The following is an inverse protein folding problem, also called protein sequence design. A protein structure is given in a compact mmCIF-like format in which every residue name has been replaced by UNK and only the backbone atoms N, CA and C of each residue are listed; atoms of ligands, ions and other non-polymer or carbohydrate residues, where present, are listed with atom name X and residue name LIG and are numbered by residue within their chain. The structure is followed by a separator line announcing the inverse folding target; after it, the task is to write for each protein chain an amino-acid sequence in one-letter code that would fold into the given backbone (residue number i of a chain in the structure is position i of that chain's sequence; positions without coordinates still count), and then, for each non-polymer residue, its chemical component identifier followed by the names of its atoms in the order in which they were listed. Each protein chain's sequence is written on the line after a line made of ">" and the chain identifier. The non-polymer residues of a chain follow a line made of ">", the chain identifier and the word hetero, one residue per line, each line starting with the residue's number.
data_IF_693553250170
#
_entry.id   IF_693553250170
#
_cell.length_a   1.000
_cell.length_b   1.000
_cell.length_c   1.000
_cell.angle_alpha   90.00
_cell.angle_beta   90.00
_cell.angle_gamma   90.00
#
_symmetry.space_group_name_H-M   'P 1'
#
loop_
_entity.id
_entity.type
_entity.pdbx_description
1 polymer ?
#
# COMPACT_ATOMS: atom_id res chain seq x y z
N UNK A 1 -12.29 25.52 24.37
CA UNK A 1 -13.56 24.02 24.12
C UNK A 1 -12.49 22.69 24.71
N UNK A 2 -12.85 22.90 26.30
CA UNK A 2 -11.91 21.56 26.84
C UNK A 2 -12.27 20.38 26.19
N UNK A 3 -11.85 19.14 25.83
CA UNK A 3 -12.15 18.14 25.09
C UNK A 3 -13.07 16.96 26.47
N UNK A 4 -14.25 16.22 25.76
CA UNK A 4 -14.67 15.57 26.81
C UNK A 4 -13.46 14.10 26.77
N UNK A 5 -13.26 13.75 27.32
CA UNK A 5 -12.23 12.07 27.15
C UNK A 5 -13.56 11.53 27.08
N UNK A 6 -13.22 11.22 26.03
CA UNK A 6 -14.19 9.65 24.94
C UNK A 6 -14.03 8.83 26.19
N UNK A 7 -15.36 8.14 26.56
CA UNK A 7 -16.00 7.37 27.74
C UNK A 7 -14.85 6.13 27.41
N UNK A 8 -14.16 5.54 28.21
CA UNK A 8 -13.41 3.84 28.43
C UNK A 8 -14.21 3.22 28.44
N UNK A 9 -15.17 2.82 28.06
CA UNK A 9 -15.55 1.81 27.31
C UNK A 9 -15.58 1.42 25.99
N UNK A 10 -16.32 0.25 26.04
CA UNK A 10 -16.83 -0.56 24.65
C UNK A 10 -17.94 0.89 23.51
N UNK A 11 -16.96 0.96 22.62
CA UNK A 11 -17.22 1.80 21.41
C UNK A 11 -18.32 1.21 20.51
N UNK A 12 -18.32 -0.61 20.34
CA UNK A 12 -19.31 -1.66 19.14
C UNK A 12 -20.30 -1.70 19.85
N UNK A 13 -20.50 -1.89 21.02
CA UNK A 13 -22.01 -2.35 21.58
C UNK A 13 -22.12 -1.04 23.07
N UNK A 14 -21.67 0.26 22.99
CA UNK A 14 -21.64 1.24 24.09
C UNK A 14 -21.38 0.67 25.95
N UNK A 15 -20.98 -0.13 25.63
CA UNK A 15 -21.18 -0.73 27.53
C UNK A 15 -19.69 -0.39 27.62
N UNK A 16 -19.79 0.19 29.26
CA UNK A 16 -18.44 0.56 29.85
C UNK A 16 -18.00 -0.65 30.60
N UNK A 17 -18.30 -1.80 30.87
CA UNK A 17 -17.89 -2.99 31.58
C UNK A 17 -16.84 -3.56 31.10
N UNK A 18 -16.61 -3.38 29.57
CA UNK A 18 -15.68 -3.82 28.86
C UNK A 18 -14.77 -2.87 28.00
N UNK A 19 -13.71 -3.45 27.47
CA UNK A 19 -13.02 -3.01 26.17
C UNK A 19 -13.29 -3.34 25.12
N UNK A 20 -13.25 -3.08 23.67
CA UNK A 20 -13.57 -3.19 22.63
C UNK A 20 -13.41 -5.07 22.04
N UNK A 21 -12.36 -5.06 22.22
CA UNK A 21 -11.24 -6.55 22.28
C UNK A 21 -12.63 -7.55 23.28
N UNK A 22 -12.79 -7.38 23.96
CA UNK A 22 -13.22 -7.91 25.09
C UNK A 22 -15.22 -7.97 25.42
N UNK A 23 -15.42 -7.28 23.92
CA UNK A 23 -16.84 -7.45 23.73
C UNK A 23 -17.53 -8.19 23.16
N UNK A 24 -18.36 -8.44 24.02
CA UNK A 24 -19.15 -10.31 23.53
C UNK A 24 -19.98 -10.64 22.44
N UNK A 25 -20.57 -9.52 22.24
CA UNK A 25 -20.89 -9.17 20.58
C UNK A 25 -20.10 -9.26 19.66
N UNK A 26 -18.27 -9.46 19.91
CA UNK A 26 -17.64 -9.23 18.49
C UNK A 26 -17.48 -10.57 18.61
N UNK A 27 -17.96 -11.73 19.65
CA UNK A 27 -17.37 -13.43 19.44
C UNK A 27 -19.09 -14.01 18.33
N UNK A 28 -20.32 -13.22 18.27
CA UNK A 28 -20.98 -13.81 17.25
C UNK A 28 -20.66 -12.89 16.01
N UNK A 29 -19.81 -12.56 15.74
CA UNK A 29 -19.81 -11.79 14.27
C UNK A 29 -18.81 -12.42 14.04
N UNK A 30 -19.41 -13.89 13.04
CA UNK A 30 -18.61 -14.71 11.86
C UNK A 30 -17.35 -13.74 11.57
N UNK A 31 -16.41 -13.67 11.95
CA UNK A 31 -14.82 -13.44 11.56
C UNK A 31 -14.37 -14.38 11.03
N UNK A 32 -14.42 -14.36 9.53
CA UNK A 32 -13.47 -15.42 8.77
C UNK A 32 -12.21 -15.43 9.33
N UNK A 33 -11.60 -16.60 9.27
CA UNK A 33 -10.41 -17.05 10.39
C UNK A 33 -9.53 -16.18 9.77
N UNK A 34 -9.14 -15.52 10.33
CA UNK A 34 -7.83 -14.69 10.24
C UNK A 34 -6.68 -15.19 9.24
N UNK A 35 -7.06 -14.90 8.30
CA UNK A 35 -5.49 -15.33 6.78
C UNK A 35 -4.77 -14.43 7.40
N UNK A 36 -3.79 -15.45 8.23
CA UNK A 36 -2.22 -15.10 8.37
C UNK A 36 -1.26 -14.13 7.98
N UNK A 37 -1.70 -13.21 8.06
CA UNK A 37 -0.75 -12.30 7.02
C UNK A 37 -0.14 -11.03 7.83
N UNK A 38 -0.90 -11.00 9.16
CA UNK A 38 -0.87 -9.61 10.09
C UNK A 38 -0.64 -10.26 11.77
N UNK A 39 -0.29 -11.59 11.80
CA UNK A 39 0.02 -12.03 13.34
C UNK A 39 1.45 -11.43 13.74
N UNK A 40 1.79 -10.60 14.53
CA UNK A 40 2.56 -10.19 14.98
C UNK A 40 2.94 -11.19 16.32
N UNK A 41 4.39 -11.63 15.85
CA UNK A 41 4.62 -12.87 16.87
C UNK A 41 5.04 -11.92 18.06
N UNK A 42 4.38 -11.87 19.79
CA UNK A 42 4.72 -11.38 20.52
C UNK A 42 4.95 -12.41 21.60
N UNK A 43 5.98 -12.78 22.36
CA UNK A 43 6.94 -13.45 22.87
C UNK A 43 6.76 -14.89 23.13
N UNK A 44 7.96 -15.40 22.75
CA UNK A 44 7.84 -17.02 23.25
C UNK A 44 7.64 -17.12 24.54
N UNK A 45 6.56 -18.82 24.67
CA UNK A 45 6.75 -19.04 25.70
C UNK A 45 7.80 -20.50 25.41
N UNK A 46 8.22 -20.90 26.57
CA UNK A 46 8.89 -21.87 26.66
C UNK A 46 8.64 -23.35 26.75
N UNK A 47 8.72 -23.98 26.52
CA UNK A 47 8.93 -25.73 26.97
C UNK A 47 7.54 -26.79 26.81
N UNK A 48 8.18 -27.50 25.81
CA UNK A 48 8.17 -29.16 25.72
C UNK A 48 6.55 -29.93 26.45
N UNK A 49 6.17 -30.55 25.89
CA UNK A 49 6.03 -31.80 25.61
C UNK A 49 4.84 -32.59 24.28
N UNK A 50 4.35 -33.97 24.53
CA UNK A 50 5.22 -35.18 23.74
C UNK A 50 4.30 -35.27 22.42
N UNK A 51 4.62 -36.00 21.53
CA UNK A 51 3.87 -36.82 20.47
C UNK A 51 2.77 -37.66 20.94
N UNK A 52 1.27 -37.81 20.50
CA UNK A 52 0.75 -38.77 20.43
C UNK A 52 0.57 -39.48 19.15
N UNK A 53 1.30 -40.47 19.04
CA UNK A 53 0.90 -41.66 18.10
C UNK A 53 -0.36 -41.75 17.35
N UNK A 54 -0.22 -41.77 15.56
CA UNK A 54 -0.61 -42.44 14.78
C UNK A 54 -2.72 -42.80 15.67
N UNK A 55 -3.18 -42.83 14.97
CA UNK A 55 -4.69 -43.27 14.85
C UNK A 55 -5.59 -43.02 12.94
N UNK A 56 -5.47 -43.80 12.13
CA UNK A 56 -5.98 -43.66 11.10
C UNK A 56 -7.48 -43.45 10.95
N UNK A 57 -8.14 -42.63 10.36
CA UNK A 57 -9.46 -42.62 10.36
C UNK A 57 -9.53 -42.23 8.67
N UNK A 58 -9.24 -43.28 7.71
CA UNK A 58 -9.85 -43.14 6.77
C UNK A 58 -11.36 -42.02 6.49
N UNK A 59 -11.11 -40.73 5.23
CA UNK A 59 -12.56 -40.64 4.76
C UNK A 59 -12.29 -40.34 3.42
N UNK A 60 -12.53 -41.16 2.86
CA UNK A 60 -12.87 -41.38 1.18
C UNK A 60 -13.57 -39.39 0.51
N UNK A 61 -12.75 -38.56 0.68
CA UNK A 61 -13.67 -37.41 -0.33
C UNK A 61 -12.70 -36.74 -1.18
N UNK A 62 -13.26 -37.99 -2.23
CA UNK A 62 -13.01 -37.59 -3.94
C UNK A 62 -13.79 -36.18 -4.39
N UNK A 63 -12.94 -34.94 -4.12
CA UNK A 63 -13.52 -34.00 -4.82
C UNK A 63 -12.55 -33.48 -5.47
N UNK A 64 -13.32 -33.31 -6.81
CA UNK A 64 -12.09 -32.72 -8.26
C UNK A 64 -11.45 -31.78 -7.74
N UNK A 65 -9.98 -31.42 -8.25
CA UNK A 65 -9.82 -30.48 -8.11
C UNK A 65 -9.71 -29.86 -9.24
N UNK A 66 -10.80 -28.69 -9.96
CA UNK A 66 -10.85 -28.10 -10.76
C UNK A 66 -9.80 -26.96 -11.19
N UNK A 67 -9.02 -27.40 -11.62
CA UNK A 67 -7.77 -26.38 -12.50
C UNK A 67 -8.14 -25.99 -13.74
N UNK A 68 -8.48 -25.05 -13.23
CA UNK A 68 -8.76 -24.00 -14.39
C UNK A 68 -7.27 -23.25 -15.11
N UNK A 69 -7.37 -24.36 -15.75
CA UNK A 69 -5.97 -23.69 -16.67
C UNK A 69 -7.12 -23.74 -18.24
N UNK A 70 -7.88 -22.30 -18.23
CA UNK A 70 -8.15 -21.97 -18.90
C UNK A 70 -7.34 -21.10 -19.75
N UNK A 71 -6.31 -21.58 -20.66
CA UNK A 71 -5.26 -20.71 -21.54
C UNK A 71 -4.63 -21.31 -22.61
N UNK A 72 -5.05 -22.50 -22.83
CA UNK A 72 -3.69 -23.42 -23.73
C UNK A 72 -4.59 -24.06 -24.64
N UNK A 73 -5.72 -24.32 -24.89
CA UNK A 73 -6.19 -25.34 -25.98
C UNK A 73 -6.73 -24.81 -27.25
N UNK A 74 -6.47 -23.58 -27.81
CA UNK A 74 -6.97 -23.20 -29.06
C UNK A 74 -5.94 -23.15 -30.35
N UNK A 75 -4.81 -22.79 -30.11
CA UNK A 75 -3.79 -23.26 -31.36
C UNK A 75 -3.14 -24.33 -31.68
N UNK A 76 -3.54 -25.24 -31.56
CA UNK A 76 -3.22 -26.53 -32.04
C UNK A 76 -3.76 -27.70 -32.98
N UNK A 77 -4.90 -26.77 -33.27
CA UNK A 77 -5.72 -27.50 -34.93
C UNK A 77 -5.34 -26.69 -36.12
N UNK A 78 -4.21 -25.91 -36.33
CA UNK A 78 -3.31 -25.46 -37.15
C UNK A 78 -2.27 -25.65 -38.10
N UNK A 79 -1.64 -27.14 -37.83
CA UNK A 79 -0.91 -27.75 -38.62
C UNK A 79 -1.33 -29.36 -38.86
N UNK A 80 -2.55 -29.24 -39.23
CA UNK A 80 -2.97 -30.68 -39.76
C UNK A 80 -3.98 -30.93 -40.89
N UNK A 81 -4.32 -29.33 -41.74
CA UNK A 81 -4.89 -29.34 -42.83
C UNK A 81 -4.55 -30.49 -44.00
N UNK A 82 -4.47 -31.21 -44.74
CA UNK A 82 -4.09 -32.06 -45.52
C UNK A 82 -4.91 -31.10 -46.97
N UNK A 83 -3.97 -31.26 -47.31
CA UNK A 83 -4.28 -30.22 -49.16
C UNK A 83 -5.45 -31.23 -49.93
N UNK A 84 -6.84 -30.70 -49.25
CA UNK A 84 -7.85 -30.86 -50.24
C UNK A 84 -8.21 -29.90 -50.77
N UNK A 85 -8.15 -29.86 -52.19
CA UNK A 85 -8.67 -28.77 -53.09
C UNK A 85 -9.96 -28.46 -53.33
N UNK A 86 -10.34 -27.83 -52.19
CA UNK A 86 -11.69 -27.63 -52.31
C UNK A 86 -12.27 -26.02 -52.94
N UNK A 87 -12.63 -26.17 -53.75
CA UNK A 87 -13.32 -24.65 -54.35
C UNK A 87 -13.63 -23.76 -53.71
N UNK A 88 -13.04 -22.33 -53.30
CA UNK A 88 -12.93 -21.56 -52.35
C UNK A 88 -14.55 -20.92 -52.52
N UNK A 89 -14.84 -21.07 -51.18
CA UNK A 89 -16.00 -20.60 -50.43
C UNK A 89 -15.51 -18.92 -50.64
N UNK A 90 -15.61 -18.39 -51.51
CA UNK A 90 -15.11 -16.21 -51.27
C UNK A 90 -15.43 -16.29 -49.68
N UNK A 91 -16.21 -16.65 -49.17
CA UNK A 91 -17.01 -16.16 -47.85
C UNK A 91 -15.80 -16.11 -46.80
N UNK A 92 -15.80 -17.61 -47.07
CA UNK A 92 -14.72 -18.62 -45.62
C UNK A 92 -12.62 -17.26 -45.80
N UNK A 93 -12.85 -17.14 -47.05
CA UNK A 93 -11.35 -16.08 -47.29
C UNK A 93 -11.58 -14.94 -46.67
N UNK A 94 -13.32 -14.28 -46.74
CA UNK A 94 -13.53 -12.97 -46.59
C UNK A 94 -13.29 -13.09 -44.30
N UNK A 95 -14.23 -14.30 -44.09
CA UNK A 95 -13.73 -14.17 -42.53
C UNK A 95 -12.79 -14.60 -42.19
N UNK A 96 -11.78 -14.96 -43.13
CA UNK A 96 -10.18 -15.34 -42.07
C UNK A 96 -9.25 -14.22 -42.19
N UNK A 97 -9.65 -13.05 -43.51
CA UNK A 97 -8.82 -12.09 -43.09
C UNK A 97 -9.87 -10.95 -42.39
N UNK A 98 -10.94 -10.86 -42.04
CA UNK A 98 -11.70 -10.17 -40.73
C UNK A 98 -10.87 -10.47 -39.27
N UNK A 99 -10.59 -11.79 -39.08
CA UNK A 99 -10.20 -12.10 -37.90
C UNK A 99 -8.97 -11.85 -37.84
N UNK A 100 -7.84 -12.10 -39.11
CA UNK A 100 -6.91 -11.81 -38.51
C UNK A 100 -6.78 -10.05 -38.44
N UNK A 101 -7.84 -9.09 -39.25
CA UNK A 101 -7.59 -8.00 -39.07
C UNK A 101 -7.84 -7.89 -37.44
N UNK A 102 -8.98 -8.03 -37.19
CA UNK A 102 -9.06 -8.20 -35.51
C UNK A 102 -8.25 -8.48 -34.47
N UNK A 103 -7.48 -9.23 -34.82
CA UNK A 103 -5.73 -9.77 -33.95
C UNK A 103 -5.20 -9.00 -34.15
N UNK A 104 -4.94 -8.60 -35.46
CA UNK A 104 -4.15 -7.26 -35.52
C UNK A 104 -4.01 -6.25 -34.92
N UNK A 105 -5.13 -5.66 -34.82
CA UNK A 105 -5.75 -4.11 -34.50
C UNK A 105 -5.76 -4.79 -33.16
N UNK A 106 -6.30 -5.50 -32.31
CA UNK A 106 -6.33 -5.94 -30.71
C UNK A 106 -4.81 -5.96 -30.44
N UNK A 107 -3.72 -6.76 -30.72
CA UNK A 107 -2.35 -6.70 -30.34
C UNK A 107 -1.60 -5.41 -31.11
N UNK A 108 -1.90 -4.54 -31.94
CA UNK A 108 -1.71 -3.34 -31.52
C UNK A 108 -1.85 -2.28 -30.36
N UNK A 109 -3.34 -2.41 -30.33
CA UNK A 109 -3.55 -2.08 -28.83
C UNK A 109 -2.75 -2.45 -27.92
N UNK A 110 -3.02 -3.53 -27.73
CA UNK A 110 -1.93 -3.97 -26.62
C UNK A 110 -0.68 -3.62 -26.62
N UNK A 111 -0.04 -3.55 -27.53
CA UNK A 111 1.23 -3.31 -27.38
C UNK A 111 1.24 -1.27 -27.17
N UNK A 112 0.46 -0.76 -27.83
CA UNK A 112 0.45 0.90 -27.84
C UNK A 112 -0.14 1.02 -25.68
N UNK A 113 -0.95 0.01 -25.46
CA UNK A 113 -1.04 0.54 -24.31
C UNK A 113 0.01 0.32 -23.48
N UNK A 114 1.08 -1.02 -23.60
CA UNK A 114 2.37 -1.10 -22.95
C UNK A 114 3.07 -0.07 -23.36
N UNK A 115 3.50 0.78 -24.33
CA UNK A 115 4.29 2.27 -24.36
C UNK A 115 3.57 3.29 -24.15
N UNK A 116 2.17 3.92 -23.45
CA UNK A 116 1.75 4.06 -22.85
C UNK A 116 1.88 4.18 -21.19
N UNK A 117 2.08 2.70 -20.25
CA UNK A 117 2.35 2.62 -19.24
C UNK A 117 3.76 2.64 -18.79
N UNK A 118 4.79 2.31 -19.89
CA UNK A 118 6.16 2.45 -19.76
C UNK A 118 6.88 3.24 -19.15
N UNK A 119 6.67 5.02 -19.62
CA UNK A 119 7.05 5.89 -19.38
C UNK A 119 6.50 5.79 -17.88
N UNK A 120 5.23 6.04 -17.77
CA UNK A 120 4.87 6.04 -15.90
C UNK A 120 5.41 4.72 -14.69
N UNK A 121 6.08 3.85 -15.57
CA UNK A 121 6.65 2.73 -14.65
C UNK A 121 7.89 3.23 -14.30
N UNK A 122 8.47 3.98 -15.29
CA UNK A 122 9.65 4.23 -15.01
C UNK A 122 9.98 5.81 -14.68
N UNK A 123 8.94 6.31 -14.50
CA UNK A 123 9.11 8.04 -13.48
C UNK A 123 8.62 7.51 -12.26
N UNK A 124 7.66 6.20 -12.31
CA UNK A 124 7.34 6.26 -10.70
C UNK A 124 8.60 5.19 -10.02
N UNK A 125 9.30 4.62 -10.77
CA UNK A 125 10.70 4.30 -10.15
C UNK A 125 11.99 4.79 -10.18
N UNK A 126 11.79 6.24 -10.79
CA UNK A 126 13.03 7.32 -10.55
C UNK A 126 12.71 8.21 -9.30
N UNK A 127 11.17 8.16 -9.00
CA UNK A 127 10.61 9.17 -7.87
C UNK A 127 11.11 8.17 -6.67
N UNK A 128 10.94 6.86 -6.57
CA UNK A 128 11.12 5.97 -5.45
C UNK A 128 12.72 5.77 -5.39
N UNK A 129 13.45 6.07 -6.20
CA UNK A 129 14.94 5.78 -6.03
C UNK A 129 15.58 7.35 -5.76
N UNK A 130 14.88 8.22 -6.42
CA UNK A 130 15.01 9.95 -5.07
C UNK A 130 15.23 9.82 -3.99
N UNK A 131 13.74 9.21 -3.28
CA UNK A 131 13.27 9.85 -1.94
C UNK A 131 13.96 8.22 -1.13
N UNK A 132 14.63 7.27 -1.65
CA UNK A 132 15.36 6.41 -1.30
C UNK A 132 16.77 6.67 -1.06
N UNK A 133 17.70 7.26 -1.73
CA UNK A 133 18.57 8.28 -1.81
C UNK A 133 19.00 9.52 -0.62
N UNK A 134 17.40 10.20 -0.83
CA UNK A 134 17.08 11.85 0.36
C UNK A 134 17.02 11.11 1.53
N UNK A 135 16.22 9.76 1.51
CA UNK A 135 16.40 9.33 3.25
C UNK A 135 17.71 8.86 3.57
N UNK A 136 18.53 8.30 2.63
CA UNK A 136 19.37 7.49 3.29
C UNK A 136 20.33 8.66 3.53
N UNK A 137 20.73 10.02 2.74
CA UNK A 137 21.52 11.35 3.25
C UNK A 137 20.93 11.81 4.55
N UNK A 138 19.51 11.82 4.67
CA UNK A 138 18.93 12.35 5.99
C UNK A 138 19.35 11.89 6.80
N UNK A 139 19.41 9.93 6.82
CA UNK A 139 19.54 9.17 7.85
C UNK A 139 21.20 8.83 8.44
N UNK A 140 22.12 9.68 7.29
CA UNK A 140 23.34 9.65 7.37
C UNK A 140 23.85 11.08 8.10
N UNK A 141 23.28 12.24 7.48
CA UNK A 141 23.04 13.61 8.54
C UNK A 141 23.17 13.70 9.52
N UNK A 142 21.53 12.75 9.93
CA UNK A 142 21.45 12.57 12.01
C UNK A 142 22.58 11.90 12.40
N UNK A 143 22.87 10.86 11.92
CA UNK A 143 23.85 9.96 12.16
C UNK A 143 25.00 10.90 13.02
N UNK A 144 25.24 11.31 12.28
CA UNK A 144 26.65 12.69 12.13
C UNK A 144 26.24 14.02 13.18
N UNK A 145 24.86 14.15 13.09
CA UNK A 145 25.01 15.36 14.56
C UNK A 145 25.12 14.35 15.59
N UNK A 146 24.04 13.14 15.67
CA UNK A 146 24.30 12.38 16.95
C UNK A 146 25.86 12.23 17.06
N UNK A 147 26.18 11.58 16.66
CA UNK A 147 27.89 11.06 16.57
C UNK A 147 28.86 12.82 17.11
N UNK A 148 28.62 13.73 17.10
CA UNK A 148 29.17 14.86 17.16
C UNK A 148 28.59 15.51 18.54
N UNK A 149 27.25 14.93 19.29
CA UNK A 149 26.75 15.43 20.39
C UNK A 149 26.90 14.46 21.27
N UNK A 150 27.59 12.66 20.83
CA UNK A 150 27.51 12.06 21.98
C UNK A 150 28.78 12.14 23.05
N UNK A 151 29.74 12.68 22.53
CA UNK A 151 31.21 13.05 23.56
C UNK A 151 30.33 14.24 24.75
N UNK A 152 29.46 15.21 24.15
CA UNK A 152 28.83 16.40 24.96
C UNK A 152 28.58 16.11 25.91
N UNK A 153 27.65 14.78 25.90
CA UNK A 153 26.13 14.04 26.48
C UNK A 153 27.25 13.05 27.49
N UNK A 154 27.86 12.45 27.24
CA UNK A 154 28.87 11.21 28.09
C UNK A 154 30.67 11.97 27.53
N UNK A 155 30.57 13.49 28.68
CA UNK A 155 32.01 13.27 29.07
C UNK A 155 32.59 12.17 29.83
N UNK A 156 33.61 11.50 29.26
CA UNK A 156 34.82 9.93 29.61
C UNK A 156 35.63 11.20 30.62
N UNK A 157 34.36 11.14 32.09
CA UNK A 157 35.18 11.37 33.31
C UNK A 157 36.56 11.01 33.44
N UNK A 158 37.56 10.94 32.91
CA UNK A 158 38.72 10.51 33.10
C UNK A 158 39.45 11.92 33.96
N UNK A 159 38.95 11.13 35.30
CA UNK A 159 39.64 11.67 36.85
C UNK A 159 39.85 13.17 36.79
N UNK A 160 38.77 13.62 37.46
CA UNK A 160 38.82 15.14 38.22
C UNK A 160 37.85 16.10 38.70
N UNK A 161 37.49 15.85 40.03
CA UNK A 161 37.50 16.93 40.46
C UNK A 161 35.82 17.76 40.30
N UNK A 162 34.56 17.63 40.79
CA UNK A 162 33.75 18.29 40.73
C UNK A 162 33.59 19.51 41.16
N UNK A 163 33.27 20.31 40.49
CA UNK A 163 33.57 21.94 40.98
C UNK A 163 32.09 22.36 39.87
N UNK A 164 31.17 23.03 40.92
CA UNK A 164 29.30 22.93 40.20
C UNK A 164 29.48 23.89 38.63
N UNK A 165 29.03 23.21 38.13
CA UNK A 165 28.19 24.09 36.65
C UNK A 165 26.61 23.96 36.97
N UNK A 166 26.62 25.09 37.67
CA UNK A 166 25.10 25.97 38.05
C UNK A 166 24.52 27.09 36.87
N UNK A 167 25.82 27.64 36.50
CA UNK A 167 25.40 29.13 35.55
C UNK A 167 25.11 28.55 34.18
N UNK A 168 25.96 27.26 33.77
CA UNK A 168 26.29 26.29 31.96
C UNK A 168 24.36 26.35 31.73
N UNK A 169 23.62 26.31 33.05
CA UNK A 169 22.15 25.49 32.56
C UNK A 169 20.91 26.86 32.25
N UNK A 170 21.44 27.76 32.55
CA UNK A 170 20.74 28.89 31.90
C UNK A 170 20.96 29.11 30.77
N UNK A 171 22.16 29.28 30.10
CA UNK A 171 22.33 29.49 29.01
C UNK A 171 21.70 28.37 28.12
N UNK A 172 22.16 27.21 28.42
CA UNK A 172 21.41 26.49 27.90
C UNK A 172 19.73 26.08 27.32
N UNK A 173 19.14 26.54 28.53
CA UNK A 173 17.38 26.84 28.21
C UNK A 173 17.05 27.96 27.63
N UNK A 174 18.41 29.21 27.36
CA UNK A 174 18.42 30.21 26.38
C UNK A 174 18.03 29.52 24.99
N UNK A 175 19.16 28.77 24.88
CA UNK A 175 19.06 28.33 23.71
C UNK A 175 18.23 27.06 22.97
N UNK A 176 17.89 26.48 24.22
CA UNK A 176 16.80 25.43 24.33
C UNK A 176 15.24 25.99 23.65
N UNK A 177 14.71 27.50 24.16
CA UNK A 177 13.81 27.91 24.07
C UNK A 177 13.46 28.67 22.41
N UNK A 178 15.25 29.35 22.28
CA UNK A 178 14.96 29.82 20.86
C UNK A 178 15.00 28.77 19.77
N UNK A 179 15.47 27.80 20.07
CA UNK A 179 15.43 26.09 18.94
C UNK A 179 14.12 26.13 18.81
N UNK A 180 13.19 25.72 20.11
CA UNK A 180 11.63 25.30 20.57
C UNK A 180 11.14 26.25 19.67
N UNK A 181 11.28 27.31 19.53
CA UNK A 181 10.35 28.67 18.79
C UNK A 181 10.47 28.61 17.43
N UNK A 182 11.79 28.08 16.78
CA UNK A 182 11.90 28.13 15.83
C UNK A 182 11.26 26.59 14.85
N UNK A 183 11.10 25.79 16.03
CA UNK A 183 10.74 24.90 15.33
C UNK A 183 9.03 24.63 15.55
N UNK A 184 8.52 25.12 16.19
CA UNK A 184 6.98 25.73 15.77
C UNK A 184 6.87 26.79 15.05
N UNK A 185 7.59 27.38 14.63
CA UNK A 185 8.00 28.12 13.40
C UNK A 185 7.37 27.47 12.07
N UNK A 186 8.50 26.77 12.15
CA UNK A 186 8.68 25.43 10.90
C UNK A 186 7.51 24.43 10.96
N UNK A 187 6.81 23.89 12.26
CA UNK A 187 5.44 22.80 12.05
C UNK A 187 4.62 23.92 11.75
N UNK A 188 4.39 25.43 12.02
CA UNK A 188 3.24 26.07 11.40
C UNK A 188 3.29 26.48 9.99
N UNK A 189 4.46 26.37 9.28
CA UNK A 189 4.99 26.67 8.02
C UNK A 189 4.65 25.10 7.53
N UNK A 190 4.75 23.91 7.97
CA UNK A 190 4.80 22.72 7.30
C UNK A 190 3.25 22.52 7.11
N UNK A 191 2.20 22.95 7.85
CA UNK A 191 0.83 22.53 8.05
C UNK A 191 0.31 23.73 7.06
N UNK A 192 0.84 24.61 7.10
CA UNK A 192 0.32 25.81 5.49
C UNK A 192 0.25 25.26 4.25
N UNK A 193 1.74 24.66 3.77
CA UNK A 193 2.03 24.13 3.10
C UNK A 193 1.34 22.93 2.17
N UNK A 194 0.62 22.19 3.34
CA UNK A 194 -0.05 20.51 3.52
C UNK A 194 -1.14 21.07 3.20
N UNK A 195 -2.22 22.08 3.31
CA UNK A 195 -2.86 23.14 3.54
C UNK A 195 -3.45 23.30 2.00
N UNK A 196 -2.28 23.84 1.69
CA UNK A 196 -2.56 24.17 0.18
C UNK A 196 -1.95 23.45 -1.00
N UNK A 197 -1.11 22.33 -0.88
CA UNK A 197 -0.82 20.65 -1.35
C UNK A 197 -2.25 20.22 -1.41
N UNK A 198 -3.46 20.33 -0.40
CA UNK A 198 -4.34 19.56 -0.46
C UNK A 198 -5.27 20.07 -0.71
N UNK A 199 -5.66 21.33 -0.85
CA UNK A 199 -6.28 22.38 -1.42
C UNK A 199 -6.14 22.18 -3.16
N UNK A 200 -5.36 22.13 -3.37
CA UNK A 200 -5.02 21.72 -4.87
C UNK A 200 -4.91 20.86 -5.61
N UNK A 201 -5.34 19.65 -4.69
CA UNK A 201 -5.10 18.18 -5.26
C UNK A 201 -7.14 18.26 -5.27
N UNK A 202 -7.84 18.85 -4.21
CA UNK A 202 -8.85 18.72 -3.85
C UNK A 202 -9.40 19.72 -5.22
N UNK A 203 -9.03 21.07 -5.56
CA UNK A 203 -9.38 21.82 -6.82
C UNK A 203 -9.67 21.06 -8.47
N UNK A 204 -8.23 19.88 -8.75
CA UNK A 204 -7.96 19.59 -9.64
C UNK A 204 -9.52 17.91 -9.64
N UNK A 205 -9.74 17.35 -8.27
CA UNK A 205 -10.43 16.39 -8.37
C UNK A 205 -11.91 17.27 -8.77
N UNK A 206 -12.21 17.97 -8.20
CA UNK A 206 -13.69 18.96 -8.41
C UNK A 206 -13.90 18.38 -10.08
N UNK A 207 -12.26 19.57 -10.74
CA UNK A 207 -12.34 19.18 -12.39
C UNK A 207 -12.51 18.29 -12.88
N UNK A 208 -11.79 17.06 -12.69
CA UNK A 208 -12.05 15.96 -13.56
C UNK A 208 -13.26 15.27 -12.79
N UNK A 209 -13.76 15.27 -11.92
CA UNK A 209 -15.50 15.36 -11.45
C UNK A 209 -16.64 15.66 -12.41
N UNK A 210 -16.33 16.95 -12.41
CA UNK A 210 -17.00 18.19 -13.36
C UNK A 210 -16.82 17.23 -14.59
N UNK A 211 -15.52 16.76 -15.55
CA UNK A 211 -15.50 16.13 -16.41
C UNK A 211 -15.94 15.22 -16.71
N UNK A 212 -16.14 14.04 -16.24
CA UNK A 212 -16.86 13.08 -15.89
C UNK A 212 -18.13 13.09 -16.07
N UNK A 213 -18.97 13.77 -15.44
CA UNK A 213 -20.55 14.43 -15.57
C UNK A 213 -20.79 14.33 -16.99
N UNK A 214 -19.83 16.09 -17.33
CA UNK A 214 -20.38 16.30 -18.70
C UNK A 214 -20.56 14.81 -19.71
N UNK A 215 -19.23 14.51 -19.78
CA UNK A 215 -19.12 12.84 -20.07
C UNK A 215 -20.38 11.69 -20.36
N UNK A 216 -20.40 11.53 -18.97
CA UNK A 216 -21.79 10.62 -18.57
C UNK A 216 -23.30 11.12 -18.93
N UNK A 217 -23.25 12.53 -18.64
CA UNK A 217 -24.52 12.94 -19.79
C UNK A 217 -24.70 12.97 -21.36
N UNK A 218 -23.96 12.80 -21.77
CA UNK A 218 -23.98 12.30 -23.48
C UNK A 218 -24.08 11.11 -23.51
N UNK A 219 -23.40 10.03 -22.86
CA UNK A 219 -23.87 8.52 -22.73
C UNK A 219 -25.10 8.03 -22.38
N UNK A 220 -25.92 8.68 -21.85
CA UNK A 220 -27.34 8.68 -20.92
C UNK A 220 -28.00 9.40 -21.69
N UNK A 221 -27.94 9.87 -22.68
CA UNK A 221 -28.59 10.81 -23.87
C UNK A 221 -28.57 10.01 -25.21
N UNK A 222 -27.60 8.81 -25.45
CA UNK A 222 -27.32 7.95 -26.38
C UNK A 222 -28.08 6.84 -25.91
N UNK A 223 -28.16 6.36 -24.89
CA UNK A 223 -29.45 5.06 -24.69
C UNK A 223 -30.83 5.14 -24.50
N UNK A 224 -30.96 6.67 -24.75
CA UNK A 224 -32.53 6.61 -25.04
C UNK A 224 -33.46 6.72 -26.11
N UNK A 225 -31.95 6.79 -27.20
CA UNK A 225 -32.58 6.45 -28.92
C UNK A 225 -32.23 5.52 -29.03
#
# INVERSE_FOLDING_TARGET
>A
MAGVPMNRGCYECGSLSHWVRDCPQRARQFRPPVTGANAVPIGAPMLTLPTPSSSSATFNSSLPLSSSHEGEALLDLALGINHQQDLGDPIKNVWIFVIINIWKISRRKRSEKKRRREPDYVRRKRIRNLNGRERESFEQEMGKRLEMRMPQLCPVKEGGTEVGSVGVKKDELAILKAENEMLRLKLEGAKASQEEDRFILLQWELIDLRKQMAGNGLRRMRSLR
#
